data_IF_658233596730
#
_entry.id   IF_658233596730
#
_cell.length_a   1.000
_cell.length_b   1.000
_cell.length_c   1.000
_cell.angle_alpha   90.00
_cell.angle_beta   90.00
_cell.angle_gamma   90.00
#
_symmetry.space_group_name_H-M   'P 1'
#
loop_
_entity.id
_entity.type
_entity.pdbx_description
1 polymer ?
#
# COMPACT_ATOMS: atom_id res chain seq x y z
N UNK A 1 -7.16 5.02 24.19
CA UNK A 1 -6.07 6.07 24.15
C UNK A 1 -6.32 6.19 22.46
N UNK A 2 -6.55 7.51 22.16
CA UNK A 2 -6.66 7.48 20.41
C UNK A 2 -5.52 7.70 20.17
N UNK A 3 -4.54 7.35 18.86
CA UNK A 3 -3.55 7.68 18.43
C UNK A 3 -3.68 8.24 17.34
N UNK A 4 -3.03 9.37 17.27
CA UNK A 4 -3.20 10.46 15.65
C UNK A 4 -1.61 10.11 14.85
N UNK A 5 -1.88 9.86 14.39
CA UNK A 5 -0.67 9.32 12.66
C UNK A 5 -0.87 10.88 12.16
N UNK A 6 0.43 11.36 11.77
CA UNK A 6 0.63 12.89 11.51
C UNK A 6 1.93 12.56 10.57
N UNK A 7 2.03 12.82 9.13
CA UNK A 7 3.33 12.28 8.39
C UNK A 7 3.73 13.64 7.62
N UNK A 8 5.15 14.34 8.28
CA UNK A 8 5.89 15.24 7.30
C UNK A 8 7.13 15.32 7.25
N UNK A 9 7.37 16.15 6.29
CA UNK A 9 8.90 15.92 6.09
C UNK A 9 9.61 17.19 6.69
N UNK A 10 10.42 16.76 7.56
CA UNK A 10 11.20 18.14 8.11
C UNK A 10 11.86 19.26 6.92
N UNK A 11 11.59 20.28 6.98
CA UNK A 11 12.60 21.32 5.84
C UNK A 11 13.81 21.24 6.08
N UNK A 12 14.74 22.05 5.18
CA UNK A 12 15.84 22.44 5.60
C UNK A 12 16.49 23.12 6.52
N UNK A 13 15.28 24.38 7.07
CA UNK A 13 15.62 24.66 8.24
C UNK A 13 15.97 23.95 9.72
N UNK A 14 15.54 22.22 9.56
CA UNK A 14 15.49 21.61 10.78
C UNK A 14 14.55 21.93 11.49
N UNK A 15 13.02 22.91 11.47
CA UNK A 15 12.19 23.12 12.29
C UNK A 15 10.85 22.09 11.75
N UNK A 16 10.47 21.55 13.05
CA UNK A 16 9.00 20.78 12.81
C UNK A 16 7.73 21.65 13.21
N UNK A 17 6.73 21.88 12.45
CA UNK A 17 6.11 22.98 12.58
C UNK A 17 4.67 22.33 12.71
N UNK A 18 3.74 22.36 14.35
CA UNK A 18 2.44 20.99 14.33
C UNK A 18 1.59 22.35 14.28
N UNK A 19 0.85 22.90 13.20
CA UNK A 19 0.19 23.84 13.52
C UNK A 19 -1.41 23.48 13.01
N UNK A 20 -1.56 22.14 12.94
CA UNK A 20 -2.53 21.19 12.97
C UNK A 20 -3.14 19.85 13.64
N UNK A 21 -2.41 19.70 14.98
CA UNK A 21 -2.98 18.71 15.59
C UNK A 21 -4.42 18.48 16.25
N UNK A 22 -4.92 17.55 16.00
CA UNK A 22 -6.89 17.23 16.40
C UNK A 22 -6.51 17.26 18.32
N UNK A 23 -6.54 18.29 18.36
CA UNK A 23 -6.05 18.61 19.94
C UNK A 23 -6.23 19.87 20.27
N UNK A 24 -7.15 19.91 21.57
CA UNK A 24 -7.91 21.53 21.62
C UNK A 24 -6.77 21.92 23.00
N UNK A 25 -7.15 23.06 22.88
CA UNK A 25 -6.55 24.05 23.27
C UNK A 25 -6.14 23.54 25.19
N UNK A 26 -5.34 23.33 25.86
CA UNK A 26 -5.01 22.67 27.88
C UNK A 26 -5.20 21.28 27.98
N UNK A 27 -5.41 20.48 26.60
CA UNK A 27 -5.44 19.07 26.41
C UNK A 27 -3.71 18.81 26.83
N UNK A 28 -4.02 17.93 28.14
CA UNK A 28 -2.47 16.72 28.05
C UNK A 28 -2.19 16.05 27.34
N UNK A 29 -1.21 16.38 25.81
CA UNK A 29 -1.16 15.33 24.97
C UNK A 29 0.29 14.67 25.44
N UNK A 30 1.28 13.48 24.54
CA UNK A 30 2.20 12.79 24.70
C UNK A 30 2.79 12.83 22.97
N UNK A 31 3.77 13.40 22.36
CA UNK A 31 4.37 13.55 21.44
C UNK A 31 5.38 12.58 21.06
N UNK A 32 5.05 11.51 20.52
CA UNK A 32 6.44 10.72 19.62
C UNK A 32 6.38 10.63 18.11
N UNK A 33 8.09 11.03 17.95
CA UNK A 33 8.58 11.18 16.95
C UNK A 33 9.18 10.12 16.35
N UNK A 34 8.72 9.39 15.22
CA UNK A 34 9.39 8.53 14.21
C UNK A 34 10.45 8.53 13.05
N UNK A 35 11.10 9.18 12.83
CA UNK A 35 12.03 8.86 11.81
C UNK A 35 11.67 7.95 10.90
N UNK A 36 10.79 7.74 10.05
CA UNK A 36 11.29 6.70 8.59
C UNK A 36 12.26 6.60 7.97
N UNK A 37 12.35 5.35 7.70
CA UNK A 37 13.55 5.20 6.37
C UNK A 37 13.22 5.94 5.17
N UNK A 38 14.24 6.74 4.78
CA UNK A 38 14.08 7.20 3.25
C UNK A 38 13.55 6.35 2.67
N UNK A 39 12.18 6.23 2.11
CA UNK A 39 11.61 5.44 1.22
C UNK A 39 12.51 5.08 -0.04
N UNK A 40 13.52 3.64 -0.14
CA UNK A 40 14.01 4.11 -0.99
C UNK A 40 13.12 3.77 -2.28
N UNK A 41 12.11 4.25 -2.66
CA UNK A 41 11.53 4.13 -4.03
C UNK A 41 12.15 3.48 -5.33
N UNK A 42 13.05 2.42 -5.10
CA UNK A 42 13.79 1.51 -6.64
C UNK A 42 12.56 0.65 -6.77
N UNK A 43 11.06 1.01 -6.50
CA UNK A 43 10.68 0.30 -7.82
C UNK A 43 10.26 1.50 -8.73
N UNK A 44 10.81 0.56 -9.85
CA UNK A 44 10.50 0.85 -10.95
C UNK A 44 8.83 0.29 -11.09
N UNK A 45 8.05 1.15 -11.35
CA UNK A 45 7.02 1.16 -11.09
C UNK A 45 6.14 0.43 -12.44
N UNK A 46 6.12 -0.87 -12.47
CA UNK A 46 5.87 -1.11 -13.85
C UNK A 46 4.70 -1.44 -13.38
N UNK A 47 3.74 -0.93 -14.52
CA UNK A 47 2.27 -1.23 -14.35
C UNK A 47 2.13 -2.76 -14.57
N UNK A 48 0.72 -3.56 -13.82
CA UNK A 48 0.44 -4.24 -13.40
C UNK A 48 0.42 -5.17 -14.95
N UNK A 49 -0.62 -4.42 -16.24
CA UNK A 49 0.09 -5.34 -17.19
C UNK A 49 1.58 -5.75 -17.32
N UNK A 50 1.90 -4.68 -17.44
CA UNK A 50 3.77 -4.92 -17.97
C UNK A 50 4.40 -5.96 -16.84
N UNK A 51 3.85 -6.00 -15.19
CA UNK A 51 4.43 -7.35 -14.64
C UNK A 51 3.49 -8.96 -15.28
N UNK A 52 2.56 -8.86 -15.35
CA UNK A 52 1.36 -9.31 -15.61
C UNK A 52 2.08 -10.22 -17.15
N UNK A 53 3.12 -9.39 -18.10
CA UNK A 53 3.24 -9.91 -19.57
C UNK A 53 4.45 -11.20 -19.24
N UNK A 54 5.11 -11.07 -17.89
CA UNK A 54 6.09 -11.82 -18.02
C UNK A 54 5.72 -13.61 -17.07
N UNK A 55 4.28 -13.49 -16.85
CA UNK A 55 3.29 -14.64 -16.54
C UNK A 55 2.07 -15.03 -17.75
N UNK A 56 2.39 -14.57 -18.90
CA UNK A 56 1.55 -15.31 -20.15
C UNK A 56 2.37 -16.37 -20.75
N UNK A 57 1.26 -17.15 -20.47
CA UNK A 57 1.97 -18.39 -21.56
C UNK A 57 2.18 -19.14 -20.04
N UNK A 58 2.76 -18.60 -18.82
CA UNK A 58 3.94 -19.65 -17.83
C UNK A 58 2.65 -20.43 -17.93
N UNK A 59 1.09 -20.89 -17.67
CA UNK A 59 -0.06 -21.89 -17.52
C UNK A 59 0.27 -22.60 -18.70
N UNK A 60 1.55 -23.79 -18.09
CA UNK A 60 1.41 -25.13 -19.32
C UNK A 60 0.26 -25.55 -20.05
N UNK A 61 -0.70 -25.71 -19.01
CA UNK A 61 -2.02 -26.17 -18.79
C UNK A 61 -2.97 -25.30 -18.40
N UNK A 62 -2.84 -23.40 -18.96
CA UNK A 62 -4.13 -22.90 -18.87
C UNK A 62 -4.97 -23.55 -19.65
N UNK A 63 -6.60 -23.50 -18.91
CA UNK A 63 -7.37 -23.67 -19.98
C UNK A 63 -7.28 -22.47 -20.68
N UNK A 64 -7.53 -22.04 -22.08
CA UNK A 64 -7.98 -21.23 -22.86
C UNK A 64 -9.35 -20.31 -22.04
N UNK A 65 -9.19 -19.20 -21.48
CA UNK A 65 -10.27 -18.76 -20.77
C UNK A 65 -11.39 -19.58 -19.79
N UNK A 66 -10.39 -19.23 -18.53
CA UNK A 66 -11.37 -19.94 -17.20
C UNK A 66 -12.83 -19.65 -17.15
N UNK A 67 -13.71 -19.14 -18.35
CA UNK A 67 -15.36 -19.58 -18.25
C UNK A 67 -15.69 -20.17 -18.91
N UNK A 68 -14.64 -21.01 -20.22
CA UNK A 68 -15.27 -21.99 -20.82
C UNK A 68 -14.48 -23.41 -20.50
N UNK A 69 -13.96 -23.69 -19.37
CA UNK A 69 -13.54 -24.96 -19.04
C UNK A 69 -14.36 -25.36 -17.83
N UNK A 70 -14.92 -26.59 -18.85
CA UNK A 70 -15.67 -27.85 -17.88
C UNK A 70 -15.02 -28.17 -16.45
N UNK A 71 -13.66 -28.01 -16.39
CA UNK A 71 -12.89 -28.91 -15.29
C UNK A 71 -12.90 -27.69 -14.35
N UNK A 72 -13.67 -26.80 -14.33
CA UNK A 72 -13.94 -25.47 -13.40
C UNK A 72 -15.19 -25.54 -12.63
N UNK A 73 -15.73 -25.65 -13.81
CA UNK A 73 -17.62 -25.61 -14.10
C UNK A 73 -18.42 -26.80 -13.53
N UNK A 74 -17.86 -27.82 -13.08
CA UNK A 74 -18.51 -29.20 -12.23
C UNK A 74 -17.80 -29.39 -11.13
N UNK A 75 -18.75 -29.24 -10.26
CA UNK A 75 -18.64 -28.93 -8.63
C UNK A 75 -19.08 -27.43 -7.92
N UNK A 76 -18.83 -26.41 -8.90
CA UNK A 76 -19.79 -25.17 -8.21
C UNK A 76 -21.29 -25.29 -8.31
N UNK A 77 -22.03 -25.33 -7.10
CA UNK A 77 -23.59 -25.17 -7.15
C UNK A 77 -24.38 -26.38 -6.57
N UNK A 78 -23.80 -27.37 -6.27
CA UNK A 78 -24.46 -28.31 -5.23
C UNK A 78 -24.76 -28.00 -4.21
#
# INVERSE_FOLDING_TARGET
>A
MFAHRVEVTIPKNGHLYLEALPFAMGEKVEVIILKQPASVFNEKTVSFAQAAKKFQGCIKKAPVDLSVNSDYLEGFGE
#
